data_IF_292966170579
#
_entry.id   IF_292966170579
#
_cell.length_a   1.000
_cell.length_b   1.000
_cell.length_c   1.000
_cell.angle_alpha   90.00
_cell.angle_beta   90.00
_cell.angle_gamma   90.00
#
_symmetry.space_group_name_H-M   'P 1'
#
loop_
_entity.id
_entity.type
_entity.pdbx_description
1 polymer ?
#
# COMPACT_ATOMS: atom_id res chain seq x y z
N UNK A 1 5.94 -18.64 -7.09
CA UNK A 1 4.67 -19.68 -7.51
C UNK A 1 4.89 -20.52 -8.91
N UNK A 2 5.70 -21.12 -9.28
CA UNK A 2 6.60 -21.73 -10.05
C UNK A 2 7.00 -20.61 -11.19
N UNK A 3 7.78 -21.28 -11.96
CA UNK A 3 8.42 -20.51 -13.31
C UNK A 3 7.72 -19.56 -14.10
N UNK A 4 6.53 -20.31 -13.95
CA UNK A 4 5.44 -19.25 -15.18
C UNK A 4 5.37 -18.25 -15.08
N UNK A 5 4.84 -17.84 -13.42
CA UNK A 5 4.42 -16.12 -13.35
C UNK A 5 5.73 -14.99 -13.12
N UNK A 6 5.46 -14.35 -13.53
CA UNK A 6 6.47 -13.20 -13.74
C UNK A 6 6.09 -11.50 -12.35
N UNK A 7 4.73 -11.68 -12.58
CA UNK A 7 4.25 -10.85 -11.50
C UNK A 7 2.81 -11.80 -10.85
N UNK A 8 2.41 -10.97 -9.74
CA UNK A 8 1.24 -11.05 -8.69
C UNK A 8 0.72 -10.36 -7.86
N UNK A 9 -0.26 -9.98 -7.89
CA UNK A 9 -1.25 -9.43 -6.22
C UNK A 9 -2.01 -10.68 -5.59
N UNK A 10 -1.25 -9.84 -4.37
CA UNK A 10 -2.18 -10.49 -3.47
C UNK A 10 -3.84 -10.14 -3.18
N UNK A 11 -4.86 -11.13 -3.21
CA UNK A 11 -6.24 -10.85 -3.18
C UNK A 11 -7.24 -10.10 -2.28
N UNK A 12 -6.06 -10.22 -0.68
CA UNK A 12 -6.59 -9.50 0.27
C UNK A 12 -6.66 -7.55 0.11
N UNK A 13 -5.18 -7.34 -1.00
CA UNK A 13 -5.77 -6.04 -1.44
C UNK A 13 -6.46 -5.37 -2.48
N UNK A 14 -7.11 -6.68 -3.02
CA UNK A 14 -8.36 -6.19 -3.99
C UNK A 14 -9.40 -6.06 -2.80
N UNK A 15 -9.65 -6.85 -2.33
CA UNK A 15 -10.92 -7.09 -1.13
C UNK A 15 -10.79 -5.98 -0.48
N UNK A 16 -9.66 -5.23 0.08
CA UNK A 16 -9.56 -4.64 0.99
C UNK A 16 -10.03 -2.71 0.42
N UNK A 17 -9.98 -2.66 -1.03
CA UNK A 17 -10.48 -1.42 -1.45
C UNK A 17 -11.91 -1.70 -2.12
N UNK A 18 -12.26 -2.76 -2.34
CA UNK A 18 -13.74 -2.96 -2.48
C UNK A 18 -14.92 -2.90 -1.74
N UNK A 19 -13.84 -3.70 -0.08
CA UNK A 19 -15.05 -3.48 0.74
C UNK A 19 -14.84 -1.86 1.02
N UNK A 20 -14.38 -1.08 0.65
CA UNK A 20 -14.40 0.29 1.36
C UNK A 20 -15.62 1.25 -0.27
N UNK A 21 -15.94 0.64 -1.33
CA UNK A 21 -16.46 0.43 -2.40
C UNK A 21 -15.61 1.36 -3.45
N UNK A 22 -14.41 0.86 -3.69
CA UNK A 22 -13.75 0.82 -5.10
C UNK A 22 -13.80 -0.28 -6.15
N UNK A 23 -13.41 0.36 -7.39
CA UNK A 23 -13.11 -1.11 -8.31
C UNK A 23 -11.89 -0.68 -8.43
N UNK A 24 -11.10 -2.21 -8.49
CA UNK A 24 -9.72 -2.08 -9.04
C UNK A 24 -9.14 -2.27 -10.17
N UNK A 25 -8.61 -2.04 -10.65
CA UNK A 25 -7.42 -2.19 -12.31
C UNK A 25 -6.12 -2.38 -11.58
N UNK A 26 -5.50 -3.63 -11.94
CA UNK A 26 -3.88 -4.03 -12.01
C UNK A 26 -3.11 -3.14 -12.64
N UNK A 27 -2.03 -2.76 -11.96
CA UNK A 27 -0.87 -1.79 -12.83
C UNK A 27 -0.03 -2.46 -13.14
N UNK A 28 0.53 -3.13 -14.81
CA UNK A 28 1.69 -3.65 -14.99
C UNK A 28 3.00 -3.06 -14.62
N UNK A 29 3.77 -3.88 -14.32
CA UNK A 29 5.30 -3.13 -13.58
C UNK A 29 6.03 -3.97 -15.31
N UNK A 30 7.07 -3.42 -15.71
CA UNK A 30 8.28 -3.27 -16.82
C UNK A 30 7.43 -2.44 -18.07
N UNK A 31 6.96 -1.53 -17.71
CA UNK A 31 6.36 -0.85 -18.85
C UNK A 31 6.81 0.54 -18.96
N UNK A 32 6.75 1.29 -20.03
CA UNK A 32 7.68 2.56 -20.44
C UNK A 32 6.70 3.55 -19.59
N UNK A 33 7.09 5.31 -19.33
CA UNK A 33 6.86 5.63 -18.79
C UNK A 33 5.22 6.10 -19.23
N UNK A 34 5.16 6.06 -20.31
CA UNK A 34 3.47 6.72 -21.50
C UNK A 34 2.81 5.56 -21.00
N UNK A 35 2.79 4.69 -20.30
CA UNK A 35 1.71 3.84 -20.38
C UNK A 35 1.51 4.02 -18.68
N UNK A 36 2.13 4.22 -18.08
CA UNK A 36 1.71 5.19 -16.61
C UNK A 36 1.23 6.23 -16.60
N UNK A 37 1.72 7.21 -17.51
CA UNK A 37 0.91 8.47 -17.87
C UNK A 37 -0.59 8.20 -18.39
N UNK A 38 -0.71 7.22 -19.17
CA UNK A 38 -2.09 6.73 -19.99
C UNK A 38 -2.91 6.21 -18.64
N UNK A 39 -2.71 5.48 -17.83
CA UNK A 39 -3.28 4.58 -16.95
C UNK A 39 -3.68 5.65 -15.61
N UNK A 40 -2.85 6.43 -15.37
CA UNK A 40 -2.87 7.27 -13.92
C UNK A 40 -3.72 8.38 -14.36
N UNK A 41 -4.20 8.87 -15.72
CA UNK A 41 -5.13 9.78 -15.91
C UNK A 41 -6.49 8.79 -16.18
N UNK A 42 -6.59 7.62 -15.95
CA UNK A 42 -8.25 7.09 -16.17
C UNK A 42 -8.19 6.70 -14.59
N UNK A 43 -7.56 6.38 -13.34
CA UNK A 43 -7.95 5.73 -12.11
C UNK A 43 -7.48 7.28 -11.49
N UNK A 44 -8.98 6.56 -10.17
CA UNK A 44 -8.29 7.58 -9.55
C UNK A 44 -7.74 8.01 -7.72
N UNK A 45 -6.81 6.63 -8.32
CA UNK A 45 -6.08 6.81 -7.09
C UNK A 45 -4.97 5.20 -6.90
N UNK A 46 -3.60 5.14 -6.44
CA UNK A 46 -2.25 3.86 -6.69
C UNK A 46 -2.62 3.34 -5.18
N UNK A 47 -2.26 1.82 -5.28
CA UNK A 47 -1.91 1.21 -3.39
C UNK A 47 -0.62 0.82 -4.51
N UNK A 48 0.54 0.93 -3.51
CA UNK A 48 1.85 0.24 -3.70
C UNK A 48 1.22 -1.21 -2.72
N UNK A 49 1.39 -1.60 -2.74
CA UNK A 49 1.20 -3.37 -1.75
C UNK A 49 2.30 -3.93 -1.10
N UNK A 50 2.27 -4.13 -0.31
CA UNK A 50 3.66 -4.95 0.16
C UNK A 50 4.31 -6.07 0.04
N UNK A 51 5.21 -6.44 0.05
CA UNK A 51 5.50 -7.71 -0.96
C UNK A 51 7.64 -8.09 -0.17
N UNK A 52 8.57 -8.71 -0.94
CA UNK A 52 9.70 -8.92 -1.11
C UNK A 52 10.65 -8.79 -1.84
N UNK A 53 10.11 -8.28 -2.75
CA UNK A 53 11.28 -7.21 -4.15
C UNK A 53 12.27 -6.88 -3.74
N UNK A 54 13.54 -6.88 -4.08
CA UNK A 54 14.36 -5.58 -4.33
C UNK A 54 14.29 -4.70 -4.74
N UNK A 55 14.85 -3.28 -4.22
CA UNK A 55 14.37 -2.08 -5.53
C UNK A 55 15.21 -1.70 -6.15
N UNK A 56 16.73 -2.72 -6.62
CA UNK A 56 17.68 -2.66 -7.22
C UNK A 56 17.06 -3.53 -8.39
N UNK A 57 15.83 -4.24 -8.05
CA UNK A 57 15.45 -5.30 -9.57
C UNK A 57 14.76 -4.33 -10.58
N UNK A 58 16.26 -4.67 -11.53
CA UNK A 58 16.03 -3.62 -12.79
C UNK A 58 14.25 -3.97 -13.49
N UNK A 59 13.47 -2.96 -14.16
CA UNK A 59 11.96 -3.22 -14.48
C UNK A 59 11.36 -3.90 -14.10
N UNK A 60 11.23 -3.60 -12.43
CA UNK A 60 10.57 -4.29 -11.47
C UNK A 60 9.17 -3.19 -10.92
N UNK A 61 9.12 -4.22 -9.85
CA UNK A 61 8.19 -2.93 -8.66
C UNK A 61 8.73 -1.54 -8.62
N UNK A 62 9.46 -1.50 -8.18
CA UNK A 62 10.18 -0.20 -7.87
C UNK A 62 10.54 0.64 -8.69
N UNK A 63 10.99 0.30 -10.30
CA UNK A 63 11.14 1.10 -11.12
C UNK A 63 9.63 1.98 -11.83
N UNK A 64 9.12 0.87 -11.45
CA UNK A 64 7.42 1.07 -11.89
C UNK A 64 6.99 2.02 -10.79
N UNK A 65 7.21 2.10 -9.92
CA UNK A 65 6.91 2.78 -8.27
C UNK A 65 7.59 3.96 -8.68
N UNK A 66 8.35 4.21 -8.55
CA UNK A 66 9.23 5.34 -9.12
C UNK A 66 8.52 6.46 -9.71
N UNK A 67 8.49 5.82 -11.39
CA UNK A 67 7.72 6.43 -12.58
C UNK A 67 6.82 6.85 -11.89
N UNK A 68 6.03 6.03 -11.08
CA UNK A 68 4.01 6.10 -10.75
C UNK A 68 4.66 7.42 -10.29
N UNK A 69 5.53 7.43 -8.88
CA UNK A 69 5.48 8.44 -8.02
C UNK A 69 5.42 9.81 -8.47
N UNK A 70 6.60 9.82 -9.57
CA UNK A 70 7.08 11.41 -10.03
C UNK A 70 5.98 11.80 -10.82
N UNK A 71 5.18 10.82 -11.60
CA UNK A 71 4.02 11.03 -12.14
C UNK A 71 2.67 11.78 -11.77
N UNK A 72 2.59 11.07 -10.30
CA UNK A 72 1.88 11.60 -9.47
C UNK A 72 2.03 12.88 -8.86
N UNK A 73 3.26 13.35 -8.89
CA UNK A 73 4.01 14.75 -7.85
C UNK A 73 3.86 15.61 -9.32
N UNK A 74 3.67 14.66 -10.54
CA UNK A 74 3.83 16.01 -11.91
C UNK A 74 2.13 16.36 -11.43
N UNK A 75 1.35 15.47 -11.48
CA UNK A 75 -0.12 15.59 -11.77
C UNK A 75 -0.66 16.66 -11.01
N UNK A 76 -0.39 16.18 -9.37
CA UNK A 76 -0.83 17.20 -8.43
C UNK A 76 -0.41 18.34 -8.09
N UNK A 77 0.88 18.36 -8.36
CA UNK A 77 1.36 19.80 -8.77
C UNK A 77 0.61 20.42 -10.07
N UNK A 78 0.30 20.11 -10.53
CA UNK A 78 -0.67 20.59 -11.72
C UNK A 78 -1.64 20.99 -11.54
N UNK A 79 -2.75 20.61 -10.33
CA UNK A 79 -3.53 20.88 -9.85
C UNK A 79 -4.59 19.92 -10.15
N UNK A 80 -4.25 18.65 -10.73
CA UNK A 80 -4.91 17.67 -10.63
C UNK A 80 -4.78 17.44 -8.75
N UNK A 81 -5.78 15.65 -8.62
CA UNK A 81 -5.82 15.22 -7.23
C UNK A 81 -5.99 13.19 -7.94
N UNK A 82 -4.60 12.62 -7.38
CA UNK A 82 -4.18 11.21 -7.58
C UNK A 82 -3.26 11.16 -6.02
N UNK A 83 -4.29 10.04 -5.43
CA UNK A 83 -3.68 10.12 -3.92
C UNK A 83 -3.17 8.83 -4.54
N UNK A 84 -1.82 8.45 -3.29
CA UNK A 84 -0.98 7.10 -3.56
C UNK A 84 -1.03 6.56 -1.91
N UNK A 85 -1.39 5.19 -1.84
CA UNK A 85 -0.96 3.93 -0.66
C UNK A 85 0.01 3.54 -0.51
N UNK A 86 1.27 3.58 0.31
CA UNK A 86 2.04 2.50 0.21
C UNK A 86 1.64 1.67 1.32
N UNK A 87 2.10 0.14 1.12
CA UNK A 87 1.20 -0.80 2.36
C UNK A 87 3.42 -1.62 2.82
N UNK A 88 3.86 -1.32 3.57
CA UNK A 88 4.83 -2.78 3.67
C UNK A 88 5.81 -1.99 2.90
N UNK A 89 6.27 -2.74 2.04
CA UNK A 89 7.28 -2.48 0.98
C UNK A 89 6.34 -1.71 -0.15
N UNK A 90 5.49 -1.19 0.08
CA UNK A 90 5.19 0.28 -0.76
C UNK A 90 5.35 1.35 0.02
N UNK A 91 5.04 1.29 0.92
CA UNK A 91 5.33 2.37 2.43
C UNK A 91 6.88 2.47 1.98
N UNK A 92 7.76 1.36 2.16
CA UNK A 92 9.25 1.79 1.91
C UNK A 92 9.64 2.26 0.30
N UNK A 93 8.80 1.90 -0.52
CA UNK A 93 8.79 2.19 -1.73
C UNK A 93 8.78 4.24 -2.25
N UNK A 94 7.58 4.31 -1.08
CA UNK A 94 7.31 5.95 -1.19
C UNK A 94 8.63 6.82 -0.64
N UNK A 95 9.19 6.76 0.56
CA UNK A 95 10.10 7.07 0.89
C UNK A 95 11.42 6.93 0.26
N UNK A 96 11.90 5.88 -0.29
CA UNK A 96 12.75 5.88 -0.81
C UNK A 96 12.72 6.28 -2.41
N UNK A 97 11.73 6.48 -3.19
CA UNK A 97 10.91 7.08 -4.27
C UNK A 97 11.65 9.06 -4.04
N UNK A 98 10.74 9.18 -2.49
CA UNK A 98 11.21 10.46 -1.83
C UNK A 98 12.71 10.77 -1.81
N UNK A 99 13.73 9.70 -1.06
CA UNK A 99 14.91 10.24 -1.41
C UNK A 99 16.08 9.94 -2.65
N UNK A 100 15.34 10.28 -3.63
CA UNK A 100 15.87 9.93 -4.74
C UNK A 100 16.49 8.71 -4.90
N UNK A 101 15.76 7.53 -4.42
CA UNK A 101 16.33 6.03 -4.81
C UNK A 101 17.31 6.08 -3.56
N UNK A 102 18.09 6.61 -2.85
CA UNK A 102 18.94 6.37 -1.29
C UNK A 102 18.21 5.60 -0.65
N UNK A 103 19.03 4.19 -0.16
CA UNK A 103 18.28 3.45 0.91
C UNK A 103 19.00 3.68 1.86
N UNK A 104 17.85 3.97 2.89
CA UNK A 104 17.99 4.63 4.02
C UNK A 104 17.12 3.50 4.91
N UNK A 105 16.76 2.05 4.91
CA UNK A 105 16.37 1.47 5.68
C UNK A 105 16.84 0.81 6.74
N UNK A 106 17.03 0.49 8.02
CA UNK A 106 17.69 -0.67 8.52
C UNK A 106 16.95 -1.75 8.95
N UNK A 107 17.94 -2.86 8.69
CA UNK A 107 17.29 -4.59 9.97
C UNK A 107 15.87 -3.91 10.97
N UNK A 108 15.09 -4.45 11.04
CA UNK A 108 14.40 -5.03 12.22
C UNK A 108 13.75 -6.32 12.70
N UNK A 109 13.40 -6.60 14.15
CA UNK A 109 12.71 -8.21 13.70
C UNK A 109 10.99 -7.84 13.91
N UNK A 110 10.53 -7.43 13.10
CA UNK A 110 8.98 -7.00 13.13
C UNK A 110 8.24 -8.09 12.48
N UNK A 111 8.73 -9.17 12.21
CA UNK A 111 7.59 -10.37 11.52
C UNK A 111 6.67 -11.35 12.36
N UNK A 112 5.53 -11.06 12.28
CA UNK A 112 4.48 -12.07 12.38
C UNK A 112 4.15 -11.56 13.42
N UNK A 113 3.97 -9.86 13.98
CA UNK A 113 3.54 -9.43 15.05
C UNK A 113 2.57 -8.58 15.12
N UNK A 114 1.49 -8.28 16.19
CA UNK A 114 0.54 -7.77 16.14
C UNK A 114 0.47 -6.69 17.02
N UNK A 115 0.22 -5.11 16.69
CA UNK A 115 0.79 -3.98 17.43
C UNK A 115 -0.61 -3.30 17.80
N UNK A 116 -0.31 -2.30 18.97
CA UNK A 116 -1.13 -1.03 18.79
C UNK A 116 -0.48 -0.26 18.10
N UNK A 117 -1.02 1.11 17.95
CA UNK A 117 -0.22 2.35 17.41
C UNK A 117 0.47 2.99 18.54
N UNK A 118 1.12 3.86 18.78
CA UNK A 118 2.11 4.27 19.08
C UNK A 118 1.88 5.61 18.25
N UNK A 119 0.47 6.77 18.49
CA UNK A 119 0.48 8.01 17.85
C UNK A 119 1.49 8.57 18.30
N UNK A 120 2.12 9.89 17.87
CA UNK A 120 2.50 10.99 18.00
C UNK A 120 1.74 12.08 18.80
N UNK A 121 1.86 12.92 19.18
CA UNK A 121 0.96 14.38 20.13
C UNK A 121 -0.27 14.77 18.71
N UNK A 122 0.59 15.18 17.75
CA UNK A 122 0.00 16.37 16.82
C UNK A 122 -0.56 15.35 16.24
N UNK A 123 -1.22 13.83 16.15
CA UNK A 123 -0.89 12.84 15.04
C UNK A 123 -2.73 13.46 13.94
N UNK A 124 -3.70 14.12 14.81
CA UNK A 124 -5.03 14.65 14.72
C UNK A 124 -4.99 15.67 13.43
N UNK A 125 -3.59 16.35 13.70
CA UNK A 125 -3.42 17.43 12.28
C UNK A 125 -2.98 16.85 11.27
N UNK A 126 -3.72 15.82 10.97
CA UNK A 126 -3.48 15.19 9.81
C UNK A 126 -3.95 14.43 9.03
N UNK A 127 -4.61 14.68 7.67
CA UNK A 127 -5.85 14.02 7.06
C UNK A 127 -5.58 13.20 6.99
N UNK A 128 -5.40 11.98 7.08
CA UNK A 128 -5.54 10.90 7.51
C UNK A 128 -6.41 10.17 9.36
N UNK A 129 -6.03 11.37 10.07
CA UNK A 129 -6.89 11.07 11.62
C UNK A 129 -7.24 12.50 11.65
N UNK A 130 -7.04 13.58 11.01
CA UNK A 130 -8.36 14.22 11.34
C UNK A 130 -9.88 14.55 11.72
N UNK A 131 -10.53 13.34 11.66
CA UNK A 131 -11.76 12.78 11.73
C UNK A 131 -12.07 11.77 12.16
N UNK A 132 -10.26 10.96 12.68
CA UNK A 132 -10.39 9.52 13.03
C UNK A 132 -11.50 9.53 14.48
N UNK A 133 -12.49 8.40 14.46
CA UNK A 133 -13.82 8.17 15.25
C UNK A 133 -13.28 7.98 16.49
N UNK A 134 -13.87 8.25 17.71
CA UNK A 134 -12.59 8.36 19.05
C UNK A 134 -12.71 6.53 19.47
N UNK A 135 -13.36 5.64 19.40
CA UNK A 135 -13.84 4.59 19.20
C UNK A 135 -12.75 3.61 18.59
N UNK A 136 -12.40 4.17 17.09
CA UNK A 136 -11.05 3.50 16.46
C UNK A 136 -10.16 4.15 16.61
N UNK A 137 -9.82 5.29 17.55
CA UNK A 137 -8.35 5.84 18.01
C UNK A 137 -8.11 4.63 19.30
N UNK A 138 -9.49 4.75 20.02
CA UNK A 138 -9.20 3.84 21.36
C UNK A 138 -8.61 2.50 20.82
N UNK A 139 -9.53 1.71 19.87
CA UNK A 139 -8.89 0.40 19.67
C UNK A 139 -7.09 0.31 18.83
N UNK A 140 -6.95 1.19 18.14
CA UNK A 140 -5.85 1.61 17.34
C UNK A 140 -4.92 2.03 18.58
N UNK A 141 -5.15 2.73 19.46
CA UNK A 141 -4.32 2.93 20.30
C UNK A 141 -4.20 1.71 21.92
N UNK A 142 -4.96 0.87 22.12
CA UNK A 142 -5.00 -0.06 23.45
C UNK A 142 -4.67 -1.72 22.96
N UNK A 143 -5.08 -1.96 21.83
CA UNK A 143 -5.40 -3.16 21.07
C UNK A 143 -4.59 -3.50 19.59
N UNK A 144 -3.89 -4.83 19.80
CA UNK A 144 -3.13 -5.40 18.72
C UNK A 144 -3.55 -5.54 18.10
N UNK A 145 -4.03 -5.07 16.95
CA UNK A 145 -4.88 -4.58 15.81
C UNK A 145 -4.25 -4.70 14.26
N UNK A 146 -2.77 -4.05 14.40
CA UNK A 146 -1.85 -3.91 13.48
C UNK A 146 -0.83 -4.74 13.32
N UNK A 147 -1.38 -5.58 11.57
CA UNK A 147 -0.18 -6.89 11.77
C UNK A 147 0.82 -6.15 10.93
N UNK A 148 2.02 -6.56 11.36
CA UNK A 148 3.55 -6.59 10.89
C UNK A 148 4.48 -7.30 10.48
N UNK A 149 4.82 -7.18 9.21
CA UNK A 149 5.25 -8.63 8.61
C UNK A 149 6.25 -8.17 7.48
N UNK A 150 7.12 -7.28 8.02
CA UNK A 150 8.85 -6.70 7.59
C UNK A 150 9.69 -7.21 8.65
N UNK A 151 11.07 -6.76 7.87
CA UNK A 151 12.65 -7.35 8.07
C UNK A 151 12.95 -5.75 7.81
N UNK A 152 12.41 -4.65 7.36
CA UNK A 152 12.96 -3.34 7.04
C UNK A 152 12.17 -2.59 7.84
N UNK A 153 12.82 -1.81 8.46
CA UNK A 153 12.33 -0.42 9.28
C UNK A 153 12.93 0.97 8.83
N UNK A 154 12.39 2.03 9.17
CA UNK A 154 12.61 3.29 8.73
C UNK A 154 11.96 3.90 10.25
N UNK A 155 13.15 4.39 11.29
CA UNK A 155 13.16 5.39 12.28
C UNK A 155 13.08 6.68 11.86
N UNK A 156 12.73 7.74 13.04
CA UNK A 156 12.48 8.77 13.09
C UNK A 156 14.06 9.02 12.57
N UNK A 157 15.03 8.50 13.15
CA UNK A 157 16.71 9.39 12.57
C UNK A 157 16.88 9.05 11.33
N UNK A 158 16.54 7.75 10.92
CA UNK A 158 16.77 7.56 9.09
C UNK A 158 16.00 8.55 8.22
N UNK A 159 14.90 8.95 8.91
CA UNK A 159 13.88 9.92 8.33
C UNK A 159 14.43 11.37 8.16
N UNK A 160 15.34 11.69 9.39
CA UNK A 160 16.17 13.08 9.49
C UNK A 160 17.33 12.94 8.21
N UNK A 161 18.13 12.01 8.55
CA UNK A 161 19.26 11.70 7.82
C UNK A 161 18.98 12.10 6.15
N UNK A 162 18.14 11.38 5.88
CA UNK A 162 18.10 11.60 4.39
C UNK A 162 16.93 12.77 4.31
N UNK A 163 16.78 13.40 5.27
CA UNK A 163 15.91 14.82 4.71
C UNK A 163 14.45 14.56 4.52
N UNK A 164 13.97 13.61 4.71
CA UNK A 164 12.34 12.95 4.26
C UNK A 164 11.42 13.59 5.65
N UNK A 165 11.86 14.11 6.13
CA UNK A 165 10.67 14.89 7.74
C UNK A 165 10.59 16.15 6.90
N UNK A 166 11.38 17.00 6.10
CA UNK A 166 10.94 18.13 5.64
C UNK A 166 8.95 17.68 4.08
N UNK A 167 8.92 16.37 3.99
CA UNK A 167 7.72 15.80 3.05
C UNK A 167 7.05 15.36 3.68
N UNK A 168 7.45 14.61 4.56
CA UNK A 168 6.55 13.56 5.58
C UNK A 168 6.52 14.20 6.78
N UNK A 169 5.06 13.95 7.34
CA UNK A 169 4.88 13.95 8.86
C UNK A 169 4.67 12.43 9.48
N UNK A 170 5.41 12.23 9.80
CA UNK A 170 5.31 10.88 11.16
C UNK A 170 3.70 10.84 12.08
N UNK A 171 2.53 10.10 11.54
CA UNK A 171 1.49 10.15 12.87
C UNK A 171 1.71 8.89 13.73
N UNK A 172 2.12 8.02 13.50
CA UNK A 172 2.54 6.57 14.44
C UNK A 172 3.79 6.41 14.38
N UNK A 173 4.14 5.71 15.18
CA UNK A 173 5.68 4.51 15.70
C UNK A 173 5.21 3.07 16.11
N UNK A 174 5.94 2.37 15.99
CA UNK A 174 5.91 1.08 16.71
C UNK A 174 7.28 0.60 17.29
N UNK A 175 7.25 -0.52 17.81
CA UNK A 175 8.49 -1.22 18.29
C UNK A 175 8.28 -2.60 18.09
N UNK A 176 9.65 -2.80 17.42
CA UNK A 176 10.31 -4.31 17.51
C UNK A 176 10.17 -4.98 18.16
N UNK A 177 10.28 -6.37 17.80
CA UNK A 177 10.19 -7.64 19.20
C UNK A 177 11.71 -6.95 20.41
N UNK A 178 12.91 -7.04 19.58
CA UNK A 178 13.96 -6.27 20.16
C UNK A 178 13.66 -4.44 21.20
N UNK A 179 12.52 -4.02 20.47
CA UNK A 179 12.36 -2.66 20.99
C UNK A 179 12.67 -1.52 20.13
N UNK A 180 13.50 -1.57 19.40
CA UNK A 180 13.90 -0.82 18.48
C UNK A 180 12.54 0.26 17.75
N UNK A 181 12.62 1.49 18.08
CA UNK A 181 11.06 2.39 17.85
C UNK A 181 10.93 2.50 15.96
N UNK A 182 10.08 2.58 15.38
CA UNK A 182 10.04 2.51 13.97
C UNK A 182 8.74 3.04 13.70
N UNK A 183 9.08 4.35 12.53
CA UNK A 183 7.60 4.80 12.08
C UNK A 183 6.44 3.23 11.41
N UNK A 184 5.85 3.91 12.03
CA UNK A 184 4.39 3.10 11.27
C UNK A 184 3.59 3.66 10.42
N UNK A 185 3.40 5.25 10.32
CA UNK A 185 2.55 5.97 9.66
C UNK A 185 3.16 7.24 9.50
N UNK A 186 2.81 6.98 7.85
CA UNK A 186 3.44 8.87 7.75
C UNK A 186 1.92 9.23 6.73
N UNK A 187 2.18 10.02 6.37
CA UNK A 187 1.18 10.87 5.30
C UNK A 187 2.52 12.26 4.54
N UNK A 188 2.41 12.59 3.48
CA UNK A 188 2.82 13.39 2.86
C UNK A 188 2.62 15.04 3.07
N UNK A 189 2.75 16.05 3.66
CA UNK A 189 2.51 17.16 3.81
C UNK A 189 1.92 18.11 2.87
N UNK A 190 2.13 18.04 1.39
CA UNK A 190 1.65 18.72 0.33
C UNK A 190 0.70 17.98 -0.83
N UNK A 191 1.73 16.56 -1.33
CA UNK A 191 0.74 15.45 -1.84
C UNK A 191 -0.18 14.80 -1.12
N UNK A 192 -1.18 14.49 -1.76
CA UNK A 192 -2.20 13.11 -1.07
C UNK A 192 -1.54 11.77 -0.80
N UNK A 193 -0.50 11.34 -0.20
CA UNK A 193 0.26 10.35 -0.03
C UNK A 193 0.21 9.95 1.14
N UNK A 194 -0.04 8.41 1.16
CA UNK A 194 0.02 7.89 2.35
C UNK A 194 0.71 6.83 2.52
N UNK A 195 1.06 6.36 3.61
CA UNK A 195 2.18 5.63 3.68
C UNK A 195 1.94 4.63 5.45
N UNK A 196 1.42 3.04 5.34
CA UNK A 196 1.87 2.42 6.36
C UNK A 196 2.34 0.85 6.57
N UNK A 197 3.65 1.20 7.44
CA UNK A 197 4.10 -0.05 7.38
C UNK A 197 3.30 -1.63 7.37
N UNK A 198 2.73 -1.98 8.46
CA UNK A 198 2.00 -3.00 8.70
C UNK A 198 0.34 -3.23 7.96
N UNK A 199 -0.10 -3.88 7.50
CA UNK A 199 -0.89 -4.85 6.65
C UNK A 199 -2.33 -4.83 7.28
N UNK A 200 -3.08 -3.31 7.04
CA UNK A 200 -4.60 -3.10 7.41
C UNK A 200 -5.25 -4.32 6.64
N UNK A 201 -5.12 -4.91 5.36
CA UNK A 201 -5.77 -5.52 4.36
C UNK A 201 -5.77 -7.35 5.14
N UNK A 202 -4.85 -7.65 6.02
CA UNK A 202 -4.53 -9.25 6.49
C UNK A 202 -5.63 -9.30 7.26
N UNK A 203 -6.31 -8.42 8.18
CA UNK A 203 -6.82 -8.72 9.32
C UNK A 203 -8.26 -9.28 9.12
N UNK A 204 -9.06 -9.07 8.16
CA UNK A 204 -10.15 -9.39 7.95
C UNK A 204 -10.17 -10.68 6.17
N UNK A 205 -9.09 -10.61 5.80
CA UNK A 205 -9.06 -11.24 4.47
C UNK A 205 -7.69 -12.05 4.23
N UNK A 206 -7.04 -12.57 4.95
CA UNK A 206 -5.60 -13.34 5.12
C UNK A 206 -5.72 -14.40 6.62
N UNK A 207 -5.77 -16.03 5.96
CA UNK A 207 -6.37 -16.61 7.28
C UNK A 207 -5.26 -17.72 7.31
N UNK A 208 -3.99 -17.59 6.91
CA UNK A 208 -2.77 -18.32 7.09
C UNK A 208 -2.91 -19.05 8.81
N UNK A 209 -2.82 -20.21 8.94
CA UNK A 209 -3.19 -20.71 10.39
C UNK A 209 -1.38 -20.88 10.98
N UNK A 210 -0.47 -20.31 10.21
CA UNK A 210 0.97 -20.18 10.38
C UNK A 210 1.60 -18.81 11.01
N UNK A 211 0.13 -17.95 10.76
CA UNK A 211 0.26 -16.67 11.11
C UNK A 211 -0.32 -16.16 12.67
N UNK A 212 0.07 -15.11 13.36
CA UNK A 212 -0.58 -14.54 14.43
C UNK A 212 -1.10 -13.15 13.80
N UNK A 213 -2.25 -13.32 12.92
CA UNK A 213 -3.24 -12.09 12.22
C UNK A 213 -4.34 -12.00 13.14
N UNK A 214 -4.33 -10.65 13.35
CA UNK A 214 -5.51 -10.34 14.44
C UNK A 214 -6.88 -10.86 14.01
N UNK A 215 -7.91 -11.11 14.05
CA UNK A 215 -9.45 -11.08 13.35
C UNK A 215 -10.33 -10.57 14.05
N UNK A 216 -10.24 -10.33 15.35
CA UNK A 216 -11.23 -9.62 16.08
C UNK A 216 -12.36 -8.64 15.68
N UNK A 217 -13.70 -8.14 15.81
CA UNK A 217 -14.27 -7.31 15.05
C UNK A 217 -13.50 -6.33 15.00
N UNK A 218 -12.71 -5.76 16.21
CA UNK A 218 -11.64 -4.32 16.51
C UNK A 218 -11.25 -4.27 15.34
N UNK A 219 -10.09 -5.41 14.76
CA UNK A 219 -9.04 -5.17 14.16
C UNK A 219 -9.24 -5.16 12.94
N UNK A 220 -10.98 -5.81 12.81
CA UNK A 220 -11.67 -5.56 11.08
C UNK A 220 -12.10 -4.37 10.98
N UNK A 221 -12.55 -3.46 12.11
CA UNK A 221 -13.54 -1.76 11.90
C UNK A 221 -12.01 -1.56 11.97
N UNK A 222 -10.58 -1.43 12.66
CA UNK A 222 -9.72 -0.68 12.17
C UNK A 222 -8.55 -0.58 10.69
N UNK A 223 -8.90 -1.87 9.98
CA UNK A 223 -8.49 -2.08 8.74
C UNK A 223 -9.78 -1.53 8.13
N UNK A 224 -11.15 -1.45 8.18
CA UNK A 224 -12.08 -0.91 7.17
C UNK A 224 -12.02 0.87 7.28
N UNK A 225 -11.42 1.35 8.45
CA UNK A 225 -11.34 3.02 8.30
C UNK A 225 -10.19 3.14 7.33
N UNK A 226 -9.05 2.32 7.24
CA UNK A 226 -7.92 2.49 6.56
C UNK A 226 -8.59 2.43 4.94
N UNK A 227 -9.10 1.76 4.93
CA UNK A 227 -9.64 1.26 3.35
C UNK A 227 -10.38 2.50 2.53
N UNK A 228 -11.51 2.74 3.81
CA UNK A 228 -12.39 3.78 4.20
C UNK A 228 -11.36 5.27 3.44
N UNK A 229 -10.56 5.60 4.35
CA UNK A 229 -9.93 7.11 4.11
C UNK A 229 -9.73 7.10 3.14
N UNK A 230 -8.53 5.80 2.54
CA UNK A 230 -7.65 5.66 1.21
C UNK A 230 -8.99 5.98 0.22
N UNK A 231 -9.99 5.24 -0.57
CA UNK A 231 -11.02 5.29 -1.24
C UNK A 231 -11.73 6.67 -1.06
N UNK A 232 -11.91 7.40 0.16
CA UNK A 232 -12.45 8.59 0.48
C UNK A 232 -11.87 10.02 -0.44
N UNK A 233 -10.33 9.39 -0.50
CA UNK A 233 -9.36 10.67 -1.11
C UNK A 233 -9.30 9.79 -2.54
N UNK A 234 -9.79 8.53 -3.04
CA UNK A 234 -9.65 8.73 -4.41
C UNK A 234 -10.87 9.39 -4.91
N UNK A 235 -11.78 9.05 -4.15
CA UNK A 235 -12.77 9.74 -4.41
C UNK A 235 -12.99 11.71 -4.71
N UNK A 236 -11.97 11.91 -4.43
CA UNK A 236 -11.33 13.69 -5.22
C UNK A 236 -10.94 14.00 -6.07
N UNK A 237 -10.21 12.58 -6.75
CA UNK A 237 -10.01 12.54 -8.36
C UNK A 237 -11.18 12.62 -9.31
N UNK A 238 -10.88 13.09 -10.19
CA UNK A 238 -12.15 13.43 -11.28
C UNK A 238 -11.82 12.52 -12.51
N UNK A 239 -10.85 12.18 -12.54
CA UNK A 239 -10.19 10.94 -13.59
C UNK A 239 -10.66 9.77 -14.21
N UNK A 240 -11.46 9.61 -15.00
CA UNK A 240 -12.27 8.17 -15.67
C UNK A 240 -11.44 8.22 -16.83
N UNK A 241 -11.81 6.47 -17.15
CA UNK A 241 -11.48 6.18 -18.47
C UNK A 241 -12.18 6.93 -19.62
N UNK A 242 -11.53 6.79 -20.57
CA UNK A 242 -12.26 7.45 -21.77
C UNK A 242 -13.52 6.68 -22.10
N UNK A 243 -13.80 5.51 -22.23
CA UNK A 243 -15.15 5.10 -22.26
C UNK A 243 -15.69 3.49 -20.97
N UNK A 244 -16.67 3.37 -21.42
CA UNK A 244 -17.28 2.08 -20.30
C UNK A 244 -16.38 0.74 -21.14
N UNK A 245 -16.14 0.85 -22.32
CA UNK A 245 -15.24 -0.46 -22.60
C UNK A 245 -13.91 -0.26 -22.14
N UNK A 246 -13.22 0.63 -22.62
CA UNK A 246 -11.87 0.64 -22.07
C UNK A 246 -11.68 0.45 -20.22
N UNK A 247 -13.08 1.35 -19.62
CA UNK A 247 -12.78 0.77 -18.11
C UNK A 247 -12.95 -0.73 -17.99
N UNK A 248 -14.02 -1.70 -18.62
CA UNK A 248 -14.61 -2.33 -18.68
C UNK A 248 -13.19 -3.58 -18.55
N UNK A 249 -12.07 -3.28 -19.57
CA UNK A 249 -11.50 -4.39 -20.27
C UNK A 249 -10.14 -4.15 -18.90
N UNK A 250 -10.11 -3.38 -18.26
CA UNK A 250 -8.72 -2.57 -17.23
C UNK A 250 -8.81 -3.40 -16.16
N UNK A 251 -10.34 -3.81 -15.68
CA UNK A 251 -11.07 -4.09 -14.21
C UNK A 251 -10.40 -5.75 -14.17
N UNK A 252 -9.70 -5.64 -12.73
CA UNK A 252 -9.58 -6.62 -12.04
C UNK A 252 -10.15 -8.00 -12.15
N UNK A 253 -11.72 -7.73 -12.56
CA UNK A 253 -12.70 -8.87 -12.81
C UNK A 253 -12.40 -9.43 -14.02
N UNK A 254 -11.65 -9.22 -14.84
CA UNK A 254 -10.83 -10.59 -16.20
C UNK A 254 -10.15 -10.91 -15.97
N UNK A 255 -9.25 -11.20 -14.56
CA UNK A 255 -8.32 -11.97 -14.27
C UNK A 255 -8.97 -12.78 -13.59
N UNK A 256 -8.87 -14.35 -13.41
CA UNK A 256 -8.66 -15.48 -12.18
C UNK A 256 -7.77 -15.27 -10.68
N UNK A 257 -8.41 -15.14 -9.85
CA UNK A 257 -8.22 -15.62 -9.04
C UNK A 257 -7.77 -17.08 -8.31
N UNK A 258 -6.41 -17.57 -7.85
CA UNK A 258 -5.76 -18.54 -7.73
C UNK A 258 -5.93 -18.78 -5.92
N UNK A 259 -6.43 -19.86 -5.63
CA UNK A 259 -6.26 -20.27 -4.23
C UNK A 259 -4.70 -20.47 -4.47
N UNK A 260 -4.09 -20.31 -3.23
CA UNK A 260 -2.55 -20.19 -3.08
C UNK A 260 -2.20 -20.66 -1.62
N UNK A 261 -3.42 -20.61 -0.59
CA UNK A 261 -3.05 -21.07 0.61
C UNK A 261 -2.51 -22.56 1.14
N UNK A 262 -2.86 -23.37 0.10
CA UNK A 262 -2.16 -24.74 0.36
C UNK A 262 -0.66 -24.89 -0.33
N UNK A 263 0.03 -23.80 -0.63
CA UNK A 263 1.12 -23.25 -1.25
C UNK A 263 2.08 -23.06 0.19
N UNK A 264 3.11 -24.08 0.43
CA UNK A 264 3.56 -24.06 1.74
C UNK A 264 4.74 -23.07 1.80
N UNK A 265 5.13 -22.10 0.41
CA UNK A 265 5.50 -20.99 0.73
C UNK A 265 5.06 -19.81 0.46
N UNK A 266 3.82 -19.66 0.08
CA UNK A 266 2.87 -18.62 0.12
C UNK A 266 2.25 -18.23 1.69
N UNK A 267 2.13 -16.89 1.65
CA UNK A 267 1.86 -16.68 2.73
C UNK A 267 0.30 -15.57 2.45
N UNK A 268 -0.36 -16.19 1.38
CA UNK A 268 -1.47 -15.45 1.08
C UNK A 268 -2.63 -16.78 1.13
N UNK A 269 -3.44 -15.90 0.84
CA UNK A 269 -4.98 -17.11 0.35
C UNK A 269 -5.40 -17.55 -0.86
N UNK A 270 -5.22 -16.15 -1.14
CA UNK A 270 -5.08 -16.17 -2.60
C UNK A 270 -4.43 -15.32 -3.89
N UNK A 271 -4.51 -15.51 -4.50
CA UNK A 271 -3.36 -14.56 -5.62
C UNK A 271 -3.86 -14.49 -6.93
N UNK A 272 -3.80 -12.65 -7.72
CA UNK A 272 -3.89 -13.21 -8.69
C UNK A 272 -2.38 -13.37 -9.76
N UNK A 273 -2.45 -14.37 -10.53
CA UNK A 273 -1.22 -14.55 -10.73
C UNK A 273 -0.77 -13.66 -12.47
N UNK A 274 0.23 -13.26 -12.95
CA UNK A 274 0.61 -12.78 -14.42
C UNK A 274 1.48 -13.37 -14.81
N UNK A 275 1.21 -13.66 -16.45
CA UNK A 275 2.71 -13.95 -16.69
C UNK A 275 3.43 -13.10 -17.37
N UNK A 276 4.42 -13.01 -18.13
CA UNK A 276 4.71 -12.21 -19.32
C UNK A 276 4.01 -11.31 -20.09
N UNK A 277 3.25 -12.47 -20.64
CA UNK A 277 2.37 -11.84 -21.78
C UNK A 277 0.78 -11.42 -21.13
N UNK A 278 0.94 -11.36 -20.29
CA UNK A 278 -0.82 -10.78 -19.77
C UNK A 278 -0.82 -9.53 -20.11
N UNK A 279 -1.48 -9.03 -20.33
CA UNK A 279 -2.06 -7.80 -20.54
C UNK A 279 -3.81 -7.68 -20.31
N UNK A 280 -4.25 -6.47 -20.39
CA UNK A 280 -5.79 -6.02 -20.76
C UNK A 280 -6.72 -7.11 -21.78
N UNK A 281 -7.48 -7.10 -21.88
CA UNK A 281 -8.62 -7.80 -22.50
C UNK A 281 -8.24 -6.55 -23.88
N UNK A 282 -8.38 -7.43 -25.07
CA UNK A 282 -8.41 -6.03 -26.23
C UNK A 282 -9.78 -5.84 -26.23
N UNK A 283 -9.97 -4.76 -27.30
CA UNK A 283 -11.46 -4.28 -27.03
C UNK A 283 -11.82 -5.03 -28.37
N UNK A 284 -13.22 -5.77 -28.27
CA UNK A 284 -14.22 -6.31 -29.11
C UNK A 284 -14.44 -5.23 -30.20
#
# INVERSE_FOLDING_TARGET
>A
FGDKYTSYIAASYVKFLESAGARVVPIWISKERSYYENILKSINGVVFPGGATFFTAKNGFADAGKIIYDIAVDMNTNGQFLPLLGICLGYELLTYASANGKEHRQDCDSKDISAPLLFKDDFRDSKMFANLPGEIEKILKTEAVTYNYHRYCITEQDMDDFDLKKDWKVLSVNKDINGLEHVSIIEHRSQPFYGLQFHPERNAFEWSLAKSIEHSSNAVAASNYFAKFFVDEARKSLNKFPSPAEEARHLIYNFPVTYTGEISHSHWMQCYLFTDDTDYNKPN
#
